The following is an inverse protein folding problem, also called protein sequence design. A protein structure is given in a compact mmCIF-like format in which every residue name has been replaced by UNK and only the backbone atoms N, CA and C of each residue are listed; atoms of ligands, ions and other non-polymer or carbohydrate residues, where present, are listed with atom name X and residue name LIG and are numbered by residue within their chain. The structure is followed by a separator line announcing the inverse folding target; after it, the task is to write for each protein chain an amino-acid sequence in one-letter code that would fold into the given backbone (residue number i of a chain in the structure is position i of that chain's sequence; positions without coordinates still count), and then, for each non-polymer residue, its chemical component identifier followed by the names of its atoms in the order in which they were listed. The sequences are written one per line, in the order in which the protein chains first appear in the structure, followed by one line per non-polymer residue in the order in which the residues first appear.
data_IF_326440726605
#
_entry.id   IF_326440726605
#
_cell.length_a   1.000
_cell.length_b   1.000
_cell.length_c   1.000
_cell.angle_alpha   90.00
_cell.angle_beta   90.00
_cell.angle_gamma   90.00
#
_symmetry.space_group_name_H-M   'P 1'
#
loop_
_entity.id
_entity.type
_entity.pdbx_description
1 polymer ?
#
# COMPACT_ATOMS: atom_id res chain seq x y z
N UNK A 1 5.53 -1.12 -23.80
CA UNK A 1 6.55 -1.44 -23.60
C UNK A 1 6.77 -3.02 -22.47
N UNK A 2 7.65 -3.70 -22.67
CA UNK A 2 7.79 -4.57 -21.82
C UNK A 2 8.17 -4.61 -20.58
N UNK A 3 7.02 -4.99 -19.52
CA UNK A 3 7.80 -4.81 -17.94
C UNK A 3 8.39 -5.93 -18.03
N UNK A 4 9.68 -5.16 -16.71
CA UNK A 4 10.47 -6.07 -16.48
C UNK A 4 10.04 -7.03 -15.03
N UNK A 5 10.80 -8.55 -14.66
CA UNK A 5 10.40 -9.79 -13.80
C UNK A 5 10.58 -8.36 -12.84
N UNK A 6 11.42 -7.10 -12.36
CA UNK A 6 11.41 -6.53 -10.82
C UNK A 6 10.57 -5.57 -11.35
N UNK A 7 9.61 -5.42 -12.21
CA UNK A 7 8.40 -4.27 -12.33
C UNK A 7 7.01 -5.12 -11.73
N UNK A 8 6.96 -6.25 -12.77
CA UNK A 8 5.71 -7.16 -12.42
C UNK A 8 5.86 -8.05 -10.99
N UNK A 9 6.87 -8.62 -10.38
CA UNK A 9 7.26 -8.58 -9.21
C UNK A 9 6.93 -7.14 -8.08
N UNK A 10 7.07 -6.24 -7.97
CA UNK A 10 6.98 -5.19 -7.15
C UNK A 10 5.27 -4.61 -7.33
N UNK A 11 4.46 -4.89 -8.84
CA UNK A 11 2.93 -4.40 -8.63
C UNK A 11 2.75 -5.76 -8.49
N UNK A 12 2.87 -6.68 -8.02
CA UNK A 12 1.92 -8.08 -7.68
C UNK A 12 2.12 -8.03 -6.15
N UNK A 13 3.34 -7.46 -5.59
CA UNK A 13 3.79 -7.46 -4.14
C UNK A 13 2.23 -6.08 -3.75
N UNK A 14 2.73 -5.17 -4.36
CA UNK A 14 1.69 -4.05 -4.41
C UNK A 14 0.46 -4.11 -4.50
N UNK A 15 -0.25 -5.29 -5.61
CA UNK A 15 -1.24 -5.63 -5.32
C UNK A 15 -1.92 -6.65 -4.38
N UNK A 16 -1.15 -7.36 -4.12
CA UNK A 16 -1.39 -7.82 -2.33
C UNK A 16 -1.55 -7.30 -1.57
N UNK A 17 -0.69 -6.08 -1.23
CA UNK A 17 -1.41 -5.00 -0.16
C UNK A 17 -2.53 -4.58 -0.54
N UNK A 18 -2.90 -4.13 -2.05
CA UNK A 18 -4.15 -3.40 -2.41
C UNK A 18 -5.38 -4.16 -1.57
N UNK A 19 -5.29 -5.92 -1.50
CA UNK A 19 -5.90 -6.80 -1.48
C UNK A 19 -6.12 -6.98 -0.12
N UNK A 20 -5.16 -6.83 0.63
CA UNK A 20 -5.40 -6.15 1.66
C UNK A 20 -6.09 -5.72 2.83
N UNK A 21 -5.78 -3.81 1.68
CA UNK A 21 -6.76 -3.10 2.40
C UNK A 21 -8.28 -3.41 1.83
N UNK A 22 -9.31 -4.15 1.19
CA UNK A 22 -9.96 -4.52 1.11
C UNK A 22 -10.57 -6.02 1.91
N UNK A 23 -9.47 -6.63 2.42
CA UNK A 23 -9.94 -7.47 3.45
C UNK A 23 -10.19 -7.10 4.55
N UNK A 24 -9.39 -6.29 4.76
CA UNK A 24 -9.51 -4.96 5.96
C UNK A 24 -10.68 -3.87 6.03
N UNK A 25 -11.13 -3.34 4.93
CA UNK A 25 -12.13 -3.01 4.13
C UNK A 25 -13.61 -3.64 4.58
N UNK A 26 -13.66 -5.31 4.37
CA UNK A 26 -14.74 -6.09 4.52
C UNK A 26 -14.86 -6.46 6.14
N UNK A 27 -13.72 -6.52 6.67
CA UNK A 27 -13.87 -6.92 8.07
C UNK A 27 -14.56 -5.43 8.98
N UNK A 28 -14.16 -4.14 8.48
CA UNK A 28 -14.35 -3.27 8.79
C UNK A 28 -16.25 -2.82 8.44
N UNK A 29 -16.74 -3.58 7.57
CA UNK A 29 -18.50 -3.37 7.08
C UNK A 29 -19.09 -4.51 8.08
N UNK A 30 -17.97 -6.06 8.36
CA UNK A 30 -18.81 -6.59 9.52
C UNK A 30 -18.87 -6.05 10.56
N UNK A 31 -17.93 -5.31 11.12
CA UNK A 31 -18.14 -4.58 12.33
C UNK A 31 -18.88 -3.73 12.90
N UNK A 32 -19.27 -3.40 11.45
CA UNK A 32 -20.33 -1.75 11.68
C UNK A 32 -22.38 -3.24 11.92
N UNK A 33 -22.10 -3.69 11.07
CA UNK A 33 -23.16 -4.29 11.03
C UNK A 33 -23.66 -5.63 12.14
N UNK A 34 -22.13 -5.72 12.68
CA UNK A 34 -22.61 -6.60 13.65
C UNK A 34 -22.67 -5.49 14.94
N UNK A 35 -22.52 -3.96 15.02
CA UNK A 35 -22.44 -3.29 16.24
C UNK A 35 -21.23 -3.09 16.86
N UNK A 36 -20.40 -3.94 16.39
CA UNK A 36 -18.88 -3.38 17.11
C UNK A 36 -18.23 -2.32 16.80
N UNK A 37 -18.85 -1.32 17.34
CA UNK A 37 -18.60 0.22 16.81
C UNK A 37 -18.47 1.11 17.87
N UNK A 38 -17.79 1.91 18.36
CA UNK A 38 -17.97 2.92 19.56
C UNK A 38 -18.63 3.92 18.46
N UNK A 39 -18.51 4.40 17.47
CA UNK A 39 -19.63 5.19 17.15
C UNK A 39 -19.33 5.27 15.11
N UNK A 40 -20.87 5.09 15.07
CA UNK A 40 -20.93 5.02 13.35
C UNK A 40 -20.55 5.52 12.21
N UNK A 41 -20.97 6.83 12.67
CA UNK A 41 -19.73 8.21 11.69
C UNK A 41 -18.43 8.25 11.90
N UNK A 42 -17.84 7.49 12.84
CA UNK A 42 -16.21 7.42 12.68
C UNK A 42 -16.15 6.01 11.84
N UNK A 43 -16.61 4.65 11.80
CA UNK A 43 -16.59 3.76 11.65
C UNK A 43 -16.66 3.69 9.68
N UNK A 44 -17.80 4.88 9.66
CA UNK A 44 -18.31 4.79 8.38
C UNK A 44 -16.88 5.87 7.23
N UNK A 45 -16.51 7.05 8.29
CA UNK A 45 -15.30 7.71 7.68
C UNK A 45 -14.11 6.52 7.39
N UNK A 46 -14.00 5.90 8.64
CA UNK A 46 -12.70 4.72 8.26
C UNK A 46 -12.57 3.87 7.30
N UNK A 47 -14.25 3.57 7.09
CA UNK A 47 -15.24 2.66 5.49
C UNK A 47 -14.42 3.42 4.25
N UNK A 48 -14.61 4.61 4.32
CA UNK A 48 -14.19 5.24 3.14
C UNK A 48 -13.05 5.70 2.88
N UNK A 49 -12.02 6.04 3.80
CA UNK A 49 -10.64 6.44 3.62
C UNK A 49 -9.92 5.15 3.55
N UNK A 50 -10.55 3.77 3.80
CA UNK A 50 -10.10 2.47 3.62
C UNK A 50 -10.01 2.12 2.14
N UNK A 51 -11.28 1.92 1.51
CA UNK A 51 -12.04 2.24 0.36
C UNK A 51 -11.26 2.76 -0.52
N UNK A 52 -10.81 4.48 -0.48
CA UNK A 52 -10.36 5.12 -1.05
C UNK A 52 -8.39 4.95 -1.07
N UNK A 53 -7.89 4.08 -0.08
CA UNK A 53 -6.73 3.85 -0.15
C UNK A 53 -6.47 2.43 -0.67
N UNK A 54 -7.60 1.14 -0.53
CA UNK A 54 -7.65 0.39 -1.42
C UNK A 54 -7.60 0.82 -3.30
N UNK A 55 -8.17 1.31 -3.45
CA UNK A 55 -8.45 2.10 -4.82
C UNK A 55 -6.74 2.80 -5.26
N UNK A 56 -6.42 3.65 -4.69
CA UNK A 56 -5.33 3.89 -5.03
C UNK A 56 -4.29 3.19 -4.94
N UNK A 57 -3.89 2.15 -4.23
CA UNK A 57 -3.10 1.18 -4.01
C UNK A 57 -3.37 0.40 -5.06
N UNK A 58 -4.26 -0.55 -5.21
CA UNK A 58 -4.78 -1.00 -6.72
C UNK A 58 -4.37 -0.14 -7.60
N UNK A 59 -4.92 1.24 -7.61
CA UNK A 59 -4.36 1.74 -9.04
C UNK A 59 -2.60 2.24 -9.76
N UNK A 60 -1.83 2.40 -8.08
CA UNK A 60 -0.97 2.36 -8.30
C UNK A 60 0.09 0.65 -8.88
N UNK A 61 -0.69 -0.26 -8.05
CA UNK A 61 -0.12 -1.95 -9.03
C UNK A 61 -0.25 -1.48 -9.81
N UNK A 62 -2.02 -1.57 -10.72
CA UNK A 62 -2.05 -1.39 -12.35
C UNK A 62 -1.26 -0.46 -12.91
N UNK A 63 -1.15 0.57 -12.62
CA UNK A 63 0.13 1.51 -13.13
C UNK A 63 1.47 1.00 -13.27
N UNK A 64 2.21 0.62 -12.25
CA UNK A 64 3.08 -0.11 -12.09
C UNK A 64 3.63 -1.14 -13.26
N UNK A 65 2.29 -2.08 -13.03
CA UNK A 65 2.12 -3.56 -14.10
C UNK A 65 2.45 -3.33 -15.76
N UNK A 66 2.15 -1.82 -15.81
CA UNK A 66 2.05 -1.24 -17.50
C UNK A 66 2.81 -0.34 -17.52
N UNK A 67 3.55 0.07 -16.25
CA UNK A 67 5.25 0.72 -16.22
C UNK A 67 4.96 2.49 -16.43
N UNK A 68 3.75 2.74 -15.96
CA UNK A 68 3.80 3.99 -15.74
C UNK A 68 4.31 4.22 -14.71
N UNK A 69 5.05 5.79 -14.89
CA UNK A 69 5.84 6.38 -13.19
C UNK A 69 5.71 6.46 -12.62
N UNK A 70 4.58 7.07 -12.41
CA UNK A 70 3.55 7.72 -11.34
C UNK A 70 2.69 6.57 -10.59
N UNK A 71 2.78 5.46 -10.86
CA UNK A 71 2.53 4.46 -9.95
C UNK A 71 3.61 3.65 -9.26
N UNK A 72 5.00 3.65 -9.44
CA UNK A 72 6.43 3.35 -8.56
C UNK A 72 6.13 4.44 -7.46
N UNK A 73 6.55 5.82 -7.66
CA UNK A 73 6.31 7.15 -7.21
C UNK A 73 5.34 6.98 -5.57
N UNK A 74 3.79 6.79 -6.39
CA UNK A 74 2.55 6.85 -5.18
C UNK A 74 2.67 5.50 -4.59
N UNK A 75 3.26 4.16 -5.04
CA UNK A 75 3.45 2.95 -4.47
C UNK A 75 4.67 3.00 -3.20
N UNK A 76 5.40 3.87 -3.45
CA UNK A 76 6.60 4.33 -2.78
C UNK A 76 6.28 4.87 -1.29
N UNK A 77 5.81 6.12 -1.69
CA UNK A 77 4.94 6.99 -0.77
C UNK A 77 3.80 6.15 -0.22
N UNK A 78 3.09 5.05 -0.64
CA UNK A 78 2.72 4.25 0.24
C UNK A 78 2.98 3.75 1.30
N UNK A 79 4.36 3.40 0.72
CA UNK A 79 5.61 2.40 1.25
C UNK A 79 5.52 3.54 2.86
N UNK A 80 6.33 4.88 2.80
CA UNK A 80 6.51 5.19 3.66
C UNK A 80 5.72 5.91 4.96
N UNK A 81 4.02 5.67 4.29
CA UNK A 81 2.89 6.08 4.82
C UNK A 81 2.76 4.84 5.54
N UNK A 82 2.73 3.66 4.92
CA UNK A 82 2.36 2.84 6.16
C UNK A 82 3.38 2.46 7.64
N UNK A 83 4.97 2.86 7.14
CA UNK A 83 5.93 2.55 7.46
C UNK A 83 5.61 3.62 8.87
N UNK A 84 4.80 5.45 8.50
CA UNK A 84 4.80 6.13 9.53
C UNK A 84 3.38 5.50 10.61
N UNK A 85 2.59 4.74 9.79
CA UNK A 85 1.37 4.07 10.37
C UNK A 85 2.08 2.87 11.69
N UNK A 86 3.18 2.55 10.42
CA UNK A 86 4.01 1.03 11.85
C UNK A 86 4.27 1.66 12.87
N UNK A 87 5.11 3.23 12.99
CA UNK A 87 5.53 3.54 13.84
C UNK A 87 4.77 4.18 14.69
N UNK A 88 3.64 4.68 14.47
CA UNK A 88 2.46 4.96 15.03
C UNK A 88 2.03 3.91 16.18
N UNK A 89 1.39 3.02 15.78
CA UNK A 89 1.33 1.77 16.01
C UNK A 89 2.07 1.06 16.86
N UNK A 90 3.30 1.27 17.19
CA UNK A 90 4.58 0.90 17.78
C UNK A 90 4.28 1.76 19.50
N UNK A 91 4.71 2.87 18.95
CA UNK A 91 4.69 4.46 19.62
C UNK A 91 3.61 4.88 20.37
N UNK A 92 2.63 4.74 19.98
CA UNK A 92 1.42 5.57 20.42
C UNK A 92 -0.01 4.93 22.28
N UNK A 93 -0.53 5.38 22.30
CA UNK A 93 -0.45 5.16 23.80
C UNK A 93 -1.33 3.82 23.76
N UNK A 94 -1.46 3.12 23.09
CA UNK A 94 -2.31 1.72 22.97
C UNK A 94 -1.29 1.27 21.79
N UNK A 95 -0.41 1.03 22.02
CA UNK A 95 0.81 0.39 21.30
C UNK A 95 0.88 -1.25 21.08
N UNK A 96 0.51 -1.56 20.12
CA UNK A 96 0.94 -3.22 19.47
C UNK A 96 1.97 -3.44 18.92
N UNK A 97 3.10 -3.99 19.21
CA UNK A 97 4.14 -3.92 18.46
C UNK A 97 4.15 -5.23 17.56
N UNK A 98 3.19 -5.89 17.68
CA UNK A 98 3.07 -6.93 16.47
C UNK A 98 2.49 -6.38 15.71
N UNK A 99 1.51 -5.78 15.71
CA UNK A 99 0.62 -5.24 14.41
C UNK A 99 1.78 -4.43 13.85
N UNK A 100 2.59 -3.05 14.42
CA UNK A 100 3.37 -2.54 14.06
C UNK A 100 4.83 -3.10 12.90
N UNK A 101 5.14 -4.92 13.74
CA UNK A 101 6.18 -5.38 12.72
C UNK A 101 5.50 -5.73 12.11
N UNK A 102 4.50 -6.15 12.01
CA UNK A 102 3.46 -6.94 10.31
C UNK A 102 2.84 -6.01 9.44
N UNK A 103 2.68 -4.43 9.62
CA UNK A 103 2.84 -3.92 8.85
C UNK A 103 4.42 -3.48 8.47
N UNK A 104 5.54 -3.22 9.36
CA UNK A 104 6.78 -2.63 8.59
C UNK A 104 7.23 -3.56 7.75
N UNK A 105 7.29 -4.92 7.71
CA UNK A 105 8.19 -5.99 7.30
C UNK A 105 7.37 -5.69 5.59
N UNK A 106 5.69 -6.19 5.33
CA UNK A 106 5.34 -5.63 4.19
C UNK A 106 6.27 -4.55 3.27
N UNK A 107 6.04 -3.63 4.12
CA UNK A 107 6.11 -2.09 3.50
C UNK A 107 7.30 -2.07 3.02
N UNK A 108 8.92 -2.42 4.28
CA UNK A 108 10.09 -2.74 3.55
C UNK A 108 10.09 -3.25 2.17
N UNK A 109 10.07 -4.57 2.23
CA UNK A 109 9.95 -5.29 1.46
C UNK A 109 9.35 -4.76 -0.04
N UNK A 110 8.33 -4.17 -0.13
CA UNK A 110 7.29 -3.91 -1.10
C UNK A 110 8.06 -2.77 -1.60
N UNK A 111 8.52 -1.71 -0.42
CA UNK A 111 9.54 -0.36 -0.82
C UNK A 111 10.50 -0.71 -1.46
N UNK A 112 11.30 -1.50 -1.24
CA UNK A 112 12.78 -2.27 -1.84
C UNK A 112 12.30 -2.43 -2.92
N UNK A 113 11.13 -3.29 -3.50
CA UNK A 113 10.90 -4.13 -5.07
C UNK A 113 10.48 -2.62 -5.55
N UNK A 114 9.92 -1.54 -5.46
CA UNK A 114 9.32 -0.49 -6.26
C UNK A 114 10.24 0.63 -6.32
N UNK A 115 11.54 0.69 -5.57
CA UNK A 115 12.80 1.23 -5.71
C UNK A 115 13.73 0.77 -6.51
N UNK A 116 13.94 -0.61 -6.23
CA UNK A 116 14.70 -1.49 -7.72
C UNK A 116 13.85 -1.19 -8.93
N UNK A 117 12.55 -1.42 -9.18
CA UNK A 117 11.46 -0.98 -10.71
C UNK A 117 11.70 0.34 -10.99
N UNK A 118 11.95 1.49 -9.92
CA UNK A 118 12.04 2.69 -10.68
C UNK A 118 13.48 2.76 -11.04
N UNK A 119 14.58 2.15 -10.55
CA UNK A 119 16.08 2.31 -11.41
C UNK A 119 16.21 1.54 -11.98
N UNK A 120 15.34 0.29 -12.28
CA UNK A 120 15.30 -0.19 -13.79
C UNK A 120 14.77 0.16 -15.03
N UNK A 121 13.65 0.74 -14.60
CA UNK A 121 13.41 1.64 -15.64
C UNK A 121 13.71 3.15 -15.80
N UNK A 122 14.55 3.36 -14.99
CA UNK A 122 15.40 5.01 -15.56
C UNK A 122 16.54 4.21 -15.90
N UNK A 123 17.40 3.16 -15.75
CA UNK A 123 18.17 2.77 -16.72
C UNK A 123 18.04 2.58 -18.44
N UNK A 124 16.80 2.30 -18.49
CA UNK A 124 16.37 1.82 -19.82
C UNK A 124 15.81 3.61 -20.69
N UNK A 125 16.07 4.39 -20.39
CA UNK A 125 15.63 5.70 -20.33
C UNK A 125 17.54 6.08 -21.40
N UNK A 126 17.53 6.73 -22.69
CA UNK A 126 18.46 6.82 -23.30
C UNK A 126 18.55 7.97 -22.60
N UNK A 127 19.84 8.45 -22.46
CA UNK A 127 20.41 9.89 -22.57
C UNK A 127 20.16 10.84 -23.79
N UNK A 128 19.15 11.32 -23.76
CA UNK A 128 18.91 12.53 -24.40
C UNK A 128 19.86 13.82 -24.11
N UNK A 129 20.91 13.70 -24.54
CA UNK A 129 21.54 15.09 -24.84
C UNK A 129 20.76 16.03 -25.58
#
# INVERSE_FOLDING_TARGET
MRTTVVERTAATLLAAEGIGLLVLLGWQVVAIVTGDTDSVASAVALVVLTALGAAAVLGFAVATWVGQSWGRSGGIVTQLLVLAVALGAATGDYGHPAIAVGLAIPAIVVGLCLIAAARAAGRRRPATD
#
